data_IF_195953255924
#
_entry.id   IF_195953255924
#
_cell.length_a   1.000
_cell.length_b   1.000
_cell.length_c   1.000
_cell.angle_alpha   90.00
_cell.angle_beta   90.00
_cell.angle_gamma   90.00
#
_symmetry.space_group_name_H-M   'P 1'
#
loop_
_entity.id
_entity.type
_entity.pdbx_description
1 polymer ?
#
# COMPACT_ATOMS: atom_id res chain seq x y z
N UNK A 1 -43.38 14.17 10.28
CA UNK A 1 -42.86 13.05 10.63
C UNK A 1 -41.19 13.34 9.73
N UNK A 2 -41.20 13.21 8.54
CA UNK A 2 -39.58 13.35 7.71
C UNK A 2 -38.60 14.37 8.59
N UNK A 3 -39.29 15.68 8.93
CA UNK A 3 -37.76 16.23 8.85
C UNK A 3 -37.46 16.13 10.32
N UNK A 4 -38.82 15.15 11.39
CA UNK A 4 -37.82 14.83 12.47
C UNK A 4 -36.83 13.85 12.47
N UNK A 5 -36.86 12.39 11.43
CA UNK A 5 -36.18 11.22 11.45
C UNK A 5 -34.54 12.33 11.02
N UNK A 6 -35.02 13.05 10.02
CA UNK A 6 -33.39 14.11 9.67
C UNK A 6 -32.68 14.58 10.46
N UNK A 7 -33.54 15.19 11.23
CA UNK A 7 -33.17 15.98 13.02
C UNK A 7 -32.31 14.61 13.60
N UNK A 8 -32.85 13.90 13.87
CA UNK A 8 -32.09 12.64 14.58
C UNK A 8 -31.18 12.33 14.23
N UNK A 9 -31.16 11.90 12.66
CA UNK A 9 -29.76 11.71 12.06
C UNK A 9 -28.57 12.43 11.95
N UNK A 10 -28.73 13.40 12.58
CA UNK A 10 -27.93 14.81 11.72
C UNK A 10 -27.76 15.39 12.93
N UNK A 11 -28.16 14.81 14.61
CA UNK A 11 -27.91 15.01 15.66
C UNK A 11 -26.83 13.77 16.13
N UNK A 12 -27.63 12.55 15.64
CA UNK A 12 -26.30 11.52 15.78
C UNK A 12 -25.07 11.62 15.37
N UNK A 13 -25.02 11.73 13.95
CA UNK A 13 -24.14 12.29 13.46
C UNK A 13 -22.94 13.09 14.13
N UNK A 14 -23.78 14.27 14.55
CA UNK A 14 -22.71 15.24 15.67
C UNK A 14 -21.81 14.82 16.76
N UNK A 15 -23.20 13.99 17.19
CA UNK A 15 -22.67 13.56 18.25
C UNK A 15 -20.99 12.32 18.59
N UNK A 16 -21.26 11.63 17.22
CA UNK A 16 -20.49 10.68 17.18
C UNK A 16 -19.11 11.62 16.64
N UNK A 17 -19.15 12.32 15.49
CA UNK A 17 -17.66 13.03 15.29
C UNK A 17 -17.42 13.84 16.31
N UNK A 18 -17.66 14.54 17.45
CA UNK A 18 -17.49 15.15 18.71
C UNK A 18 -16.67 14.17 19.54
N UNK A 19 -17.46 12.70 19.71
CA UNK A 19 -16.76 11.38 20.40
C UNK A 19 -15.65 11.14 19.72
N UNK A 20 -15.50 11.03 18.36
CA UNK A 20 -14.38 10.47 17.56
C UNK A 20 -13.23 11.28 17.04
N UNK A 21 -13.54 12.90 17.35
CA UNK A 21 -12.34 14.00 17.36
C UNK A 21 -12.24 14.02 18.26
N UNK A 22 -10.83 13.94 18.73
CA UNK A 22 -10.27 14.90 20.43
C UNK A 22 -10.33 16.28 20.24
N UNK A 23 -10.59 16.88 20.85
CA UNK A 23 -11.03 18.29 21.17
C UNK A 23 -9.96 18.37 20.38
N UNK A 24 -10.03 19.54 19.43
CA UNK A 24 -9.02 20.73 18.76
C UNK A 24 -9.19 21.31 19.97
N UNK A 25 -8.12 21.73 21.10
CA UNK A 25 -8.23 22.39 21.95
C UNK A 25 -8.23 23.83 21.98
N UNK A 26 -9.12 24.17 22.84
CA UNK A 26 -8.95 25.82 22.48
C UNK A 26 -7.52 26.30 22.56
N UNK A 27 -7.22 27.06 22.13
CA UNK A 27 -5.80 27.34 21.98
C UNK A 27 -5.63 28.69 22.48
N UNK A 28 -5.26 28.35 24.32
CA UNK A 28 -4.84 29.60 25.33
C UNK A 28 -3.89 30.11 24.11
N UNK A 29 -4.07 31.60 23.87
CA UNK A 29 -2.65 32.63 23.72
C UNK A 29 -1.77 32.41 24.57
N UNK A 30 -0.89 31.20 24.96
CA UNK A 30 0.33 31.35 25.35
C UNK A 30 1.15 32.22 24.46
N UNK A 31 1.79 33.17 25.21
CA UNK A 31 3.31 33.79 24.62
C UNK A 31 3.65 32.34 24.22
N UNK A 32 4.38 32.60 22.80
CA UNK A 32 4.93 31.61 21.74
C UNK A 32 6.47 32.44 22.47
N UNK A 33 7.35 31.20 22.87
CA UNK A 33 9.36 31.17 22.98
C UNK A 33 9.29 32.02 21.33
N UNK A 34 10.33 32.72 21.61
CA UNK A 34 11.05 32.94 20.40
C UNK A 34 10.72 31.79 18.82
N UNK A 35 10.69 31.85 18.22
CA UNK A 35 10.69 31.16 16.64
C UNK A 35 12.25 30.87 16.95
N UNK A 36 12.16 29.16 16.93
CA UNK A 36 13.63 28.38 16.24
C UNK A 36 13.75 29.01 15.36
N UNK A 37 15.05 29.06 14.85
CA UNK A 37 15.98 29.78 13.61
C UNK A 37 15.25 28.58 12.99
N UNK A 38 15.05 29.01 11.84
CA UNK A 38 15.07 28.15 10.33
C UNK A 38 15.69 26.66 9.71
N UNK A 39 15.69 25.71 10.90
CA UNK A 39 16.84 25.13 10.13
C UNK A 39 16.24 24.77 8.52
N UNK A 40 16.73 25.20 7.37
CA UNK A 40 17.19 24.84 6.32
C UNK A 40 17.37 23.63 5.96
N UNK A 41 16.68 22.47 5.83
CA UNK A 41 16.70 21.19 5.42
C UNK A 41 18.28 20.97 4.32
N UNK A 42 19.42 20.41 4.51
CA UNK A 42 20.38 20.18 3.70
C UNK A 42 19.59 19.74 2.33
N UNK A 43 20.02 20.35 1.17
CA UNK A 43 19.38 20.29 -0.22
C UNK A 43 19.26 18.85 -0.35
N UNK A 44 18.96 17.95 -0.85
CA UNK A 44 18.68 17.02 -1.04
C UNK A 44 20.34 16.50 -2.22
N UNK A 45 20.16 17.63 -2.73
CA UNK A 45 21.43 18.02 -3.90
C UNK A 45 22.63 18.19 -3.50
N UNK A 46 22.74 18.79 -2.24
CA UNK A 46 23.75 19.28 -1.88
C UNK A 46 24.90 17.96 -1.44
N UNK A 47 24.84 16.90 -0.87
CA UNK A 47 25.23 15.46 -0.76
C UNK A 47 25.73 15.24 -2.11
N UNK A 48 27.01 14.40 -1.64
CA UNK A 48 28.01 14.57 -2.84
C UNK A 48 27.76 12.94 -3.12
N UNK A 49 27.10 12.52 -4.47
CA UNK A 49 26.82 11.19 -5.09
C UNK A 49 27.86 10.03 -4.20
N UNK A 50 27.11 9.42 -3.48
CA UNK A 50 28.26 8.28 -2.59
C UNK A 50 27.58 7.19 -3.36
N UNK A 51 28.69 6.45 -4.52
CA UNK A 51 28.51 5.99 -5.25
C UNK A 51 29.04 4.55 -4.22
N UNK A 52 28.67 3.14 -4.27
CA UNK A 52 28.56 2.00 -3.39
C UNK A 52 29.95 1.83 -4.08
N UNK A 53 31.10 1.16 -2.77
CA UNK A 53 32.27 0.64 -3.20
C UNK A 53 32.32 -0.38 -3.95
N UNK A 54 33.41 -0.87 -4.95
CA UNK A 54 33.82 -1.96 -5.18
C UNK A 54 33.03 -3.12 -5.04
N UNK A 55 33.22 -3.20 -3.31
CA UNK A 55 33.17 -4.46 -3.04
C UNK A 55 31.39 -4.69 -2.64
N UNK A 56 30.91 -3.16 -2.38
CA UNK A 56 29.37 -3.16 -1.86
C UNK A 56 29.00 -3.09 -3.15
N UNK A 57 29.24 -2.71 -4.30
CA UNK A 57 28.13 -3.40 -5.41
C UNK A 57 28.49 -4.66 -6.19
N UNK A 58 29.53 -5.17 -5.65
CA UNK A 58 29.56 -6.61 -6.23
C UNK A 58 28.82 -7.65 -5.19
N UNK A 59 28.53 -7.00 -4.31
CA UNK A 59 27.72 -8.17 -3.09
C UNK A 59 26.45 -7.19 -3.40
N UNK A 60 25.83 -6.68 -3.88
CA UNK A 60 24.27 -5.75 -4.30
C UNK A 60 24.02 -6.63 -5.76
N UNK A 61 24.94 -6.96 -6.34
CA UNK A 61 25.10 -7.96 -7.50
C UNK A 61 24.70 -9.26 -7.63
N UNK A 62 25.67 -9.60 -5.96
CA UNK A 62 25.25 -11.40 -5.98
C UNK A 62 24.08 -11.51 -5.45
N UNK A 63 23.86 -10.87 -4.00
CA UNK A 63 22.19 -11.00 -3.91
C UNK A 63 20.93 -10.51 -4.92
N UNK A 64 21.32 -10.14 -5.86
CA UNK A 64 20.36 -9.62 -6.93
C UNK A 64 20.44 -10.76 -7.71
N UNK A 65 21.18 -11.60 -7.99
CA UNK A 65 21.35 -12.73 -8.70
C UNK A 65 20.48 -14.04 -7.47
N UNK A 66 21.11 -14.01 -6.17
CA UNK A 66 20.06 -15.18 -5.28
C UNK A 66 18.77 -15.09 -5.86
N UNK A 67 18.23 -13.45 -5.35
CA UNK A 67 17.00 -13.24 -5.49
C UNK A 67 16.19 -13.66 -6.96
N UNK A 68 17.11 -13.02 -7.93
CA UNK A 68 16.68 -13.86 -9.47
C UNK A 68 16.45 -15.19 -9.41
N UNK A 69 17.36 -16.12 -9.06
CA UNK A 69 17.11 -17.35 -9.13
C UNK A 69 16.03 -17.70 -7.90
N UNK A 70 16.00 -17.09 -6.86
CA UNK A 70 14.86 -17.34 -5.80
C UNK A 70 13.52 -17.50 -6.84
N UNK A 71 13.53 -16.46 -7.65
CA UNK A 71 11.98 -15.82 -7.83
C UNK A 71 11.87 -16.50 -9.28
N UNK A 72 12.81 -17.80 -10.04
CA UNK A 72 12.59 -18.33 -10.84
C UNK A 72 12.42 -19.67 -10.32
N UNK A 73 12.34 -20.32 -9.14
CA UNK A 73 12.12 -21.48 -8.52
C UNK A 73 10.91 -21.78 -8.82
N UNK A 74 10.30 -23.08 -8.80
CA UNK A 74 9.00 -23.52 -8.72
C UNK A 74 8.62 -22.86 -7.69
N UNK A 75 9.44 -22.80 -6.43
CA UNK A 75 8.61 -23.09 -5.22
C UNK A 75 7.64 -21.02 -5.22
N UNK A 76 9.04 -20.42 -5.83
CA UNK A 76 8.41 -18.90 -5.94
C UNK A 76 6.93 -18.95 -7.19
N UNK A 77 7.29 -19.56 -7.82
CA UNK A 77 5.83 -20.14 -9.14
C UNK A 77 5.06 -20.57 -7.85
N UNK A 78 4.93 -21.62 -7.55
CA UNK A 78 3.67 -21.78 -6.51
C UNK A 78 3.47 -20.94 -5.88
N UNK A 79 4.11 -20.36 -4.96
CA UNK A 79 3.68 -19.05 -4.26
C UNK A 79 3.08 -18.15 -4.83
N UNK A 80 3.37 -18.10 -6.02
CA UNK A 80 3.07 -16.75 -6.87
C UNK A 80 1.20 -17.25 -7.74
N UNK A 81 1.25 -18.62 -7.73
CA UNK A 81 -0.14 -18.85 -8.22
C UNK A 81 -1.22 -19.19 -6.96
N UNK A 82 -0.73 -19.28 -5.62
CA UNK A 82 -1.25 -19.32 -4.63
C UNK A 82 -1.97 -17.98 -4.25
N UNK A 83 -0.95 -16.70 -4.56
CA UNK A 83 -1.63 -15.54 -4.37
C UNK A 83 -2.13 -15.01 -5.09
N UNK A 84 -2.37 -15.28 -6.40
CA UNK A 84 -3.18 -15.34 -7.46
C UNK A 84 -4.57 -15.83 -6.90
N UNK A 85 -4.74 -17.25 -6.28
CA UNK A 85 -5.83 -18.31 -6.12
C UNK A 85 -6.58 -17.48 -4.92
N UNK A 86 -5.71 -16.71 -3.68
CA UNK A 86 -5.99 -15.88 -2.48
C UNK A 86 -7.00 -14.83 -3.15
N UNK A 87 -6.70 -13.94 -3.85
CA UNK A 87 -7.35 -12.68 -4.32
C UNK A 87 -8.84 -13.26 -5.31
N UNK A 88 -8.30 -13.96 -5.95
CA UNK A 88 -9.63 -14.80 -6.38
C UNK A 88 -10.88 -15.02 -5.48
N UNK A 89 -10.51 -15.69 -4.56
CA UNK A 89 -11.32 -16.29 -3.64
C UNK A 89 -11.76 -15.05 -2.24
N UNK A 90 -10.97 -14.14 -2.24
CA UNK A 90 -11.35 -13.10 -1.20
C UNK A 90 -12.31 -11.96 -2.61
N UNK A 91 -12.00 -12.35 -3.88
CA UNK A 91 -13.33 -11.38 -4.51
C UNK A 91 -14.53 -12.42 -4.57
N UNK A 92 -14.69 -13.49 -4.35
CA UNK A 92 -15.70 -14.38 -4.56
C UNK A 92 -16.16 -14.90 -5.74
N UNK A 93 -14.53 -15.40 -6.26
CA UNK A 93 -14.64 -16.22 -7.69
C UNK A 93 -13.79 -17.03 -7.65
N UNK A 94 -14.47 -18.13 -8.61
CA UNK A 94 -13.64 -19.64 -9.00
C UNK A 94 -12.23 -18.91 -9.42
N UNK A 95 -11.08 -19.63 -9.01
CA UNK A 95 -9.73 -19.64 -9.55
C UNK A 95 -9.36 -20.43 -10.83
N UNK A 96 -9.47 -20.06 -11.91
CA UNK A 96 -9.16 -20.71 -13.73
C UNK A 96 -7.61 -21.38 -13.30
N UNK A 97 -7.87 -22.20 -12.33
CA UNK A 97 -6.38 -23.16 -12.23
C UNK A 97 -6.20 -23.84 -13.57
N UNK A 98 -5.11 -23.24 -14.19
CA UNK A 98 -5.01 -24.06 -15.71
C UNK A 98 -3.93 -25.13 -15.49
N UNK A 99 -4.20 -26.22 -15.68
CA UNK A 99 -3.02 -27.61 -15.67
C UNK A 99 -2.63 -27.82 -17.13
N UNK A 100 -1.95 -28.72 -16.77
CA UNK A 100 -1.62 -28.88 -18.61
C UNK A 100 -2.24 -29.76 -19.31
N UNK A 101 -3.00 -29.10 -20.44
CA UNK A 101 -4.21 -30.07 -20.84
C UNK A 101 -5.15 -29.06 -20.29
N UNK A 102 -5.37 -28.13 -20.12
CA UNK A 102 -6.53 -27.52 -19.96
C UNK A 102 -6.94 -27.00 -21.11
N UNK A 103 -8.48 -27.24 -21.18
CA UNK A 103 -8.98 -26.99 -22.90
C UNK A 103 -8.69 -25.19 -22.85
N UNK A 104 -8.95 -24.23 -22.11
CA UNK A 104 -8.48 -22.89 -21.99
C UNK A 104 -7.29 -22.40 -21.26
N UNK A 105 -6.73 -21.21 -22.64
CA UNK A 105 -5.64 -20.93 -22.17
C UNK A 105 -5.85 -19.55 -21.80
N UNK A 106 -4.63 -18.36 -20.89
CA UNK A 106 -4.87 -17.77 -20.07
C UNK A 106 -4.92 -16.55 -20.42
N UNK A 107 -5.58 -15.90 -21.46
CA UNK A 107 -6.11 -15.21 -22.59
C UNK A 107 -7.67 -15.25 -21.88
N UNK A 108 -7.97 -16.52 -21.68
CA UNK A 108 -9.53 -16.03 -21.68
C UNK A 108 -9.70 -15.73 -20.61
N UNK A 109 -9.23 -15.55 -19.31
CA UNK A 109 -9.54 -14.88 -17.71
C UNK A 109 -8.32 -13.73 -17.69
N UNK A 110 -8.01 -13.10 -18.63
CA UNK A 110 -7.17 -11.50 -18.61
C UNK A 110 -8.37 -10.41 -18.31
N UNK A 111 -9.40 -10.41 -18.54
CA UNK A 111 -9.92 -9.29 -18.60
C UNK A 111 -11.04 -9.06 -16.97
N UNK A 112 -11.02 -10.60 -16.40
CA UNK A 112 -11.32 -10.46 -14.90
C UNK A 112 -10.07 -9.11 -13.86
N UNK A 113 -8.95 -9.74 -14.29
CA UNK A 113 -7.62 -8.94 -13.32
C UNK A 113 -7.91 -7.72 -14.21
N UNK A 114 -7.99 -7.18 -15.07
CA UNK A 114 -7.79 -5.42 -15.71
C UNK A 114 -8.42 -4.58 -14.89
N UNK A 115 -9.60 -5.13 -14.53
CA UNK A 115 -10.90 -3.98 -13.72
C UNK A 115 -10.91 -3.88 -12.17
N UNK A 116 -9.83 -4.19 -11.52
CA UNK A 116 -9.38 -4.07 -10.22
C UNK A 116 -8.07 -3.46 -10.05
N UNK A 117 -7.92 -2.56 -10.79
CA UNK A 117 -6.66 -0.78 -10.94
C UNK A 117 -7.73 0.30 -10.48
#
# INVERSE_FOLDING_TARGET
MRHSIAHAFLAYLCTLITLLLPATGTRRKCCAPPAPEPVIPESPWSRPWTSPSKAEAAEILRRRAEAEAWANSEEAALQRERRRALVYAAAGLEYPYMYKGSPFGPEAFADVTGRMR
#
